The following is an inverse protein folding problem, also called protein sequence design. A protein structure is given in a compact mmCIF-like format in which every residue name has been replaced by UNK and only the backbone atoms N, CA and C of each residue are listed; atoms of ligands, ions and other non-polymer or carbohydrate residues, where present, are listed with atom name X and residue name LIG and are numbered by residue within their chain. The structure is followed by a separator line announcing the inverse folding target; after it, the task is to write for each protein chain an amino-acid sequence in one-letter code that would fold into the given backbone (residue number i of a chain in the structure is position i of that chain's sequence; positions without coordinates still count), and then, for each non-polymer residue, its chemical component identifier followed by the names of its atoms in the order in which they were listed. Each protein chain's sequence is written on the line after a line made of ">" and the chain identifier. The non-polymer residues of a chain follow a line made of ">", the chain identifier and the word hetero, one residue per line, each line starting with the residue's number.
data_IF_240911316137
#
_entry.id   IF_240911316137
#
_cell.length_a   1.000
_cell.length_b   1.000
_cell.length_c   1.000
_cell.angle_alpha   90.00
_cell.angle_beta   90.00
_cell.angle_gamma   90.00
#
_symmetry.space_group_name_H-M   'P 1'
#
loop_
_entity.id
_entity.type
_entity.pdbx_description
1 polymer ?
#
# COMPACT_ATOMS: atom_id res chain seq x y z
N UNK A 1 10.17 -3.87 7.86
CA UNK A 1 8.68 -3.25 7.66
C UNK A 1 8.04 -4.56 7.14
N UNK A 2 6.73 -5.19 7.12
CA UNK A 2 6.09 -5.91 6.82
C UNK A 2 5.33 -5.40 5.72
N UNK A 3 4.74 -4.12 5.80
CA UNK A 3 3.44 -3.83 4.78
C UNK A 3 3.81 -2.43 4.47
N UNK A 4 4.11 -1.70 3.51
CA UNK A 4 3.79 -0.23 3.31
C UNK A 4 2.87 0.03 2.34
N UNK A 5 1.93 1.40 2.96
CA UNK A 5 0.81 1.81 2.54
C UNK A 5 0.86 3.31 2.46
N UNK A 6 0.86 3.35 0.83
CA UNK A 6 0.85 4.85 0.54
C UNK A 6 -0.73 5.05 0.10
N UNK A 7 -0.23 6.62 0.40
CA UNK A 7 -1.65 7.08 -0.56
C UNK A 7 -1.64 8.91 0.05
N UNK A 8 -2.48 9.74 -0.56
CA UNK A 8 -2.39 11.53 -0.94
C UNK A 8 -3.35 11.80 0.63
N UNK A 9 -3.41 12.65 1.04
CA UNK A 9 -3.98 13.90 1.45
C UNK A 9 -5.36 13.91 0.98
N UNK A 10 -6.04 13.74 2.37
CA UNK A 10 -7.74 13.94 1.97
C UNK A 10 -8.10 15.46 2.37
N UNK A 11 -9.34 16.04 1.92
CA UNK A 11 -10.24 17.06 2.03
C UNK A 11 -9.37 18.74 1.50
N UNK A 12 -10.14 19.91 1.96
CA UNK A 12 -10.03 21.07 1.11
C UNK A 12 -8.54 21.22 0.62
N UNK A 13 -7.48 20.98 2.20
CA UNK A 13 -6.07 21.14 1.91
C UNK A 13 -5.46 20.50 1.49
N UNK A 14 -5.84 19.55 1.28
CA UNK A 14 -4.75 18.37 0.55
C UNK A 14 -3.53 18.80 -0.16
N UNK A 15 -2.11 18.76 0.41
CA UNK A 15 -1.38 18.66 -0.38
C UNK A 15 -1.21 17.76 -1.60
N UNK A 16 -0.93 18.24 -2.87
CA UNK A 16 -0.84 17.28 -4.17
C UNK A 16 0.47 16.23 -3.57
N UNK A 17 0.43 14.60 -4.28
CA UNK A 17 0.89 14.21 -3.93
C UNK A 17 1.54 13.58 -5.51
N UNK A 18 2.98 13.65 -5.34
CA UNK A 18 3.69 12.96 -6.70
C UNK A 18 3.19 11.88 -6.98
N UNK A 19 3.38 11.70 -8.23
CA UNK A 19 3.54 10.33 -9.01
C UNK A 19 4.87 10.08 -8.44
N UNK A 20 5.82 10.24 -8.95
CA UNK A 20 7.33 9.76 -8.83
C UNK A 20 7.70 10.10 -7.33
N UNK A 21 6.79 9.99 -6.03
CA UNK A 21 7.32 9.88 -4.82
C UNK A 21 6.75 7.99 -4.75
N UNK A 22 5.64 8.11 -5.56
CA UNK A 22 4.88 6.90 -5.17
C UNK A 22 5.27 6.09 -5.46
N UNK A 23 5.95 6.18 -7.10
CA UNK A 23 7.29 4.96 -7.95
C UNK A 23 8.13 4.89 -6.89
N UNK A 24 8.77 5.47 -6.68
CA UNK A 24 10.01 4.83 -5.80
C UNK A 24 9.76 4.90 -4.73
N UNK A 25 9.02 4.86 -3.74
CA UNK A 25 8.30 4.05 -2.58
C UNK A 25 8.31 2.39 -2.81
N UNK A 26 7.09 2.71 -3.77
CA UNK A 26 7.16 1.05 -4.40
C UNK A 26 8.00 0.46 -5.11
N UNK A 27 8.98 0.85 -5.81
CA UNK A 27 10.18 0.24 -6.51
C UNK A 27 11.10 -0.16 -5.08
N UNK A 28 11.15 0.38 -4.16
CA UNK A 28 11.79 0.32 -3.00
C UNK A 28 11.40 -0.91 -2.06
N UNK A 29 10.12 -1.29 -2.28
CA UNK A 29 9.42 -2.21 -1.64
C UNK A 29 9.31 -3.54 -2.10
N UNK A 30 9.53 -2.91 -3.68
CA UNK A 30 9.34 -4.34 -4.45
C UNK A 30 10.87 -5.15 -4.43
N UNK A 31 12.07 -4.05 -4.18
CA UNK A 31 13.29 -4.51 -4.26
C UNK A 31 13.83 -5.02 -3.05
N UNK A 32 12.84 -4.74 -1.71
CA UNK A 32 12.78 -5.27 -0.68
C UNK A 32 11.83 -6.57 0.20
N UNK A 33 11.23 -7.05 -1.28
CA UNK A 33 10.27 -7.73 -1.12
C UNK A 33 8.83 -7.78 0.02
N UNK A 34 8.66 -6.44 0.19
CA UNK A 34 8.00 -5.64 1.21
C UNK A 34 6.69 -5.53 0.59
N UNK A 35 5.54 -6.07 0.63
CA UNK A 35 3.82 -6.14 0.17
C UNK A 35 4.00 -4.23 -0.18
N UNK A 36 3.51 -4.08 -0.50
CA UNK A 36 2.96 -2.79 -1.36
C UNK A 36 1.33 -2.78 -1.70
N UNK A 37 0.96 -1.83 -0.91
CA UNK A 37 -0.42 -0.96 -1.26
C UNK A 37 -1.15 0.59 -1.99
N UNK A 38 -0.92 0.24 -2.60
CA UNK A 38 -1.28 2.09 -2.97
C UNK A 38 -3.06 2.27 -2.91
N UNK A 39 -3.03 3.05 -1.92
CA UNK A 39 -4.52 3.63 -1.52
C UNK A 39 -5.40 4.44 -2.09
N UNK A 40 -4.43 5.55 -2.74
CA UNK A 40 -5.20 6.81 -3.32
C UNK A 40 -4.62 7.66 -3.72
N UNK A 41 -4.74 8.45 -4.73
CA UNK A 41 -3.97 9.95 -4.88
C UNK A 41 -4.31 11.32 -3.95
N UNK A 42 -5.68 11.28 -3.64
CA UNK A 42 -6.15 12.15 -2.39
C UNK A 42 -6.68 13.16 -3.11
N UNK A 43 -6.32 14.40 -2.40
CA UNK A 43 -7.38 15.36 -2.94
C UNK A 43 -8.75 16.00 -2.69
N UNK A 44 -9.15 16.91 -2.97
CA UNK A 44 -10.73 17.70 -2.74
C UNK A 44 -11.71 16.56 -2.14
N UNK A 45 -11.56 15.83 -3.76
CA UNK A 45 -12.35 14.70 -3.98
C UNK A 45 -11.78 13.56 -4.49
N UNK A 46 -11.35 12.46 -3.28
CA UNK A 46 -10.18 11.77 -3.04
C UNK A 46 -11.38 10.84 -3.44
N UNK A 47 -12.63 10.41 -3.94
CA UNK A 47 -13.33 9.29 -4.48
C UNK A 47 -13.54 9.18 -6.24
N UNK A 48 -13.49 10.74 -6.50
CA UNK A 48 -12.66 11.19 -8.36
C UNK A 48 -11.42 10.46 -8.49
N UNK A 49 -10.46 10.98 -7.73
CA UNK A 49 -8.61 10.18 -7.78
C UNK A 49 -8.17 8.97 -7.89
N UNK A 50 -9.22 7.99 -7.75
CA UNK A 50 -8.94 6.58 -7.95
C UNK A 50 -7.29 6.51 -7.12
N UNK A 51 -7.36 5.37 -7.22
CA UNK A 51 -6.14 4.15 -6.97
C UNK A 51 -5.32 3.77 -8.20
N UNK A 52 -5.18 4.23 -9.20
CA UNK A 52 -4.65 3.77 -10.33
C UNK A 52 -3.15 4.20 -10.40
N UNK A 53 -2.22 3.40 -10.73
CA UNK A 53 -0.78 3.58 -10.16
C UNK A 53 0.01 2.90 -11.36
N UNK A 54 0.24 3.71 -12.30
CA UNK A 54 0.89 2.77 -13.51
C UNK A 54 -0.38 2.03 -14.47
N UNK A 55 -0.97 2.34 -14.65
CA UNK A 55 -2.65 1.59 -15.39
C UNK A 55 -3.15 0.27 -14.73
N UNK A 56 -2.56 0.29 -13.45
CA UNK A 56 -2.86 -1.07 -12.25
C UNK A 56 -3.43 -0.80 -11.09
N UNK A 57 -4.15 -1.16 -10.42
CA UNK A 57 -4.23 -1.56 -8.76
C UNK A 57 -3.11 -2.11 -8.23
N UNK A 58 -2.21 -1.64 -6.51
CA UNK A 58 -1.50 -1.94 -6.01
C UNK A 58 -1.92 -2.59 -5.01
N UNK A 59 -2.67 -3.56 -4.64
CA UNK A 59 -3.72 -4.07 -3.68
C UNK A 59 -2.50 -4.97 -2.56
N UNK A 60 -1.71 -4.98 -2.68
CA UNK A 60 -0.64 -6.80 -1.56
C UNK A 60 -1.23 -6.32 -0.13
N UNK A 61 -1.29 -7.51 -0.01
CA UNK A 61 -1.15 -7.45 1.97
C UNK A 61 0.18 -8.53 2.26
N UNK A 62 0.60 -7.82 3.31
CA UNK A 62 1.26 -8.94 3.93
C UNK A 62 0.76 -10.80 4.14
N UNK A 63 1.89 -11.66 4.09
CA UNK A 63 1.27 -12.47 4.32
C UNK A 63 0.57 -12.62 5.67
N UNK A 64 -0.59 -13.46 5.70
CA UNK A 64 -0.93 -13.46 6.91
C UNK A 64 -0.05 -14.59 7.77
N UNK A 65 0.76 -14.61 8.53
CA UNK A 65 1.70 -16.00 9.73
C UNK A 65 0.47 -15.96 10.11
N UNK A 66 -0.64 -17.60 9.59
CA UNK A 66 -1.41 -18.09 10.16
C UNK A 66 -0.01 -18.87 10.84
N UNK A 67 0.37 -18.84 11.94
CA UNK A 67 0.38 -19.63 12.94
C UNK A 67 0.28 -20.58 13.36
N UNK A 68 1.17 -21.86 12.63
CA UNK A 68 0.78 -23.29 12.46
C UNK A 68 0.06 -23.83 13.98
N UNK A 69 -1.55 -23.55 13.87
CA UNK A 69 -1.40 -24.25 15.10
C UNK A 69 -1.87 -25.49 15.17
N UNK A 70 -0.99 -26.10 14.53
CA UNK A 70 -0.74 -27.83 14.66
C UNK A 70 0.35 -28.34 15.38
N UNK A 71 1.18 -27.29 15.75
CA UNK A 71 2.23 -27.64 16.56
C UNK A 71 1.89 -28.06 18.52
N UNK A 72 0.16 -27.45 18.78
CA UNK A 72 -0.08 -27.80 20.12
C UNK A 72 -0.58 -28.74 20.90
N UNK A 73 -0.93 -29.90 20.31
CA UNK A 73 -2.00 -30.99 20.74
C UNK A 73 -1.24 -32.69 20.57
N UNK A 74 0.05 -32.44 21.19
CA UNK A 74 0.60 -33.95 21.87
C UNK A 74 2.06 -33.98 22.48
N UNK A 75 1.82 -32.78 23.71
CA UNK A 75 2.67 -33.03 25.22
C UNK A 75 2.07 -33.73 26.63
#
# INVERSE_FOLDING_TARGET
>A
IHWVIVGGESGPKARPIDAEWVIDIRDQCLEAGVPFFFKQWGGRNKKKTGRILEGRTWDEFPDTIVADQRELIHA
#
